data_IF_968586545475
#
_entry.id   IF_968586545475
#
_cell.length_a   1.000
_cell.length_b   1.000
_cell.length_c   1.000
_cell.angle_alpha   90.00
_cell.angle_beta   90.00
_cell.angle_gamma   90.00
#
_symmetry.space_group_name_H-M   'P 1'
#
loop_
_entity.id
_entity.type
_entity.pdbx_description
1 polymer ?
#
# COMPACT_ATOMS: atom_id res chain seq x y z
N UNK A 1 2.08 17.94 -2.22
CA UNK A 1 1.33 17.13 -1.48
C UNK A 1 0.21 16.46 -1.78
N UNK A 2 -0.88 15.79 -1.95
CA UNK A 2 -2.40 15.32 -2.17
C UNK A 2 -2.77 14.05 -1.24
N UNK A 3 -4.03 14.18 -1.13
CA UNK A 3 -4.69 12.92 -0.03
C UNK A 3 -5.81 12.02 -0.94
N UNK A 4 -5.22 10.82 -0.91
CA UNK A 4 -5.88 10.16 -1.13
C UNK A 4 -7.36 9.86 -1.04
N UNK A 5 -7.88 9.65 -2.41
CA UNK A 5 -9.22 9.55 -2.22
C UNK A 5 -9.71 8.29 -2.44
N UNK A 6 -10.99 7.76 -2.35
CA UNK A 6 -11.41 6.02 -2.88
C UNK A 6 -11.20 6.18 -4.64
N UNK A 7 -11.66 7.07 -5.31
CA UNK A 7 -11.67 6.73 -6.35
C UNK A 7 -9.82 6.62 -6.97
N UNK A 8 -9.28 7.54 -6.23
CA UNK A 8 -7.54 7.34 -6.22
C UNK A 8 -7.18 6.05 -6.19
N UNK A 9 -7.88 5.09 -5.08
CA UNK A 9 -7.50 3.80 -4.34
C UNK A 9 -7.93 3.10 -5.66
N UNK A 10 -8.77 3.01 -6.06
CA UNK A 10 -9.47 2.44 -7.21
C UNK A 10 -8.68 2.71 -8.74
N UNK A 11 -8.47 3.80 -8.92
CA UNK A 11 -6.95 4.53 -10.02
C UNK A 11 -5.81 3.72 -9.92
N UNK A 12 -5.56 3.47 -8.32
CA UNK A 12 -3.99 3.16 -8.57
C UNK A 12 -4.14 1.59 -8.20
N UNK A 13 -5.00 0.62 -8.15
CA UNK A 13 -5.20 -0.36 -7.74
C UNK A 13 -5.20 -1.18 -9.39
N UNK A 14 -5.87 -0.35 -10.63
CA UNK A 14 -6.08 -0.88 -11.75
C UNK A 14 -4.55 -1.01 -12.22
N UNK A 15 -4.04 0.64 -11.72
CA UNK A 15 -2.69 1.06 -12.12
C UNK A 15 -1.38 0.29 -12.29
N UNK A 16 -1.88 -0.46 -10.60
CA UNK A 16 -0.51 -1.20 -10.69
C UNK A 16 -0.49 -2.77 -11.03
N UNK A 17 -1.76 -2.83 -11.32
CA UNK A 17 -2.14 -4.38 -12.32
C UNK A 17 -1.28 -4.39 -13.89
N UNK A 18 -1.67 -2.78 -14.40
CA UNK A 18 -1.26 -2.79 -15.73
C UNK A 18 -0.05 -2.66 -16.02
N UNK A 19 0.78 -2.17 -14.97
CA UNK A 19 2.22 -1.53 -14.67
C UNK A 19 3.16 -2.38 -14.16
N UNK A 20 2.66 -3.71 -13.16
CA UNK A 20 3.11 -4.33 -12.89
C UNK A 20 3.29 -5.74 -13.77
N UNK A 21 3.04 -5.24 -15.36
CA UNK A 21 3.37 -6.42 -16.64
C UNK A 21 2.95 -7.82 -16.09
N UNK A 22 1.97 -8.47 -15.28
CA UNK A 22 2.02 -9.80 -14.71
C UNK A 22 3.04 -10.23 -13.42
N UNK A 23 3.40 -9.16 -13.07
CA UNK A 23 4.06 -9.79 -11.65
C UNK A 23 3.43 -8.64 -10.56
N UNK A 24 4.11 -8.49 -9.37
CA UNK A 24 3.59 -7.21 -8.71
C UNK A 24 2.85 -7.98 -7.24
N UNK A 25 2.27 -8.91 -7.45
CA UNK A 25 0.59 -9.74 -7.05
C UNK A 25 -0.27 -9.12 -7.43
N UNK A 26 -1.02 -9.43 -6.48
CA UNK A 26 -2.81 -9.17 -7.17
C UNK A 26 -3.30 -8.03 -6.30
N UNK A 27 -3.26 -6.52 -6.88
CA UNK A 27 -3.81 -5.65 -5.93
C UNK A 27 -5.13 -5.65 -4.60
N UNK A 28 -5.97 -6.50 -5.12
CA UNK A 28 -7.42 -6.47 -4.76
C UNK A 28 -7.04 -6.49 -3.05
N UNK A 29 -6.47 -6.99 -2.48
CA UNK A 29 -6.30 -7.29 -1.00
C UNK A 29 -5.95 -5.94 -0.58
N UNK A 30 -4.98 -5.27 -0.75
CA UNK A 30 -4.57 -4.27 -0.53
C UNK A 30 -5.56 -2.66 -0.76
N UNK A 31 -6.24 -2.99 -1.83
CA UNK A 31 -7.22 -1.94 -2.40
C UNK A 31 -8.21 -1.77 -1.28
N UNK A 32 -8.85 -3.38 -0.74
CA UNK A 32 -10.10 -3.35 0.35
C UNK A 32 -9.59 -3.15 1.44
N UNK A 33 -8.46 -3.17 1.64
CA UNK A 33 -7.58 -2.23 3.17
C UNK A 33 -7.81 -1.13 3.31
N UNK A 34 -7.38 -0.44 1.97
CA UNK A 34 -7.25 0.87 2.13
C UNK A 34 -8.46 1.66 2.09
N UNK A 35 -9.12 1.09 0.96
CA UNK A 35 -10.82 1.42 1.44
C UNK A 35 -11.55 1.55 2.85
N UNK A 36 -11.15 0.13 3.40
CA UNK A 36 -11.79 0.34 4.94
C UNK A 36 -10.98 1.09 5.56
N UNK A 37 -9.64 1.87 5.78
CA UNK A 37 -8.67 2.31 6.55
C UNK A 37 -9.70 4.20 6.01
N UNK A 38 -10.02 4.36 4.83
CA UNK A 38 -10.60 5.62 4.57
C UNK A 38 -12.11 5.28 5.11
N UNK A 39 -12.67 4.76 5.68
CA UNK A 39 -14.19 4.81 5.31
C UNK A 39 -14.24 4.88 6.96
N UNK A 40 -13.04 4.65 7.75
CA UNK A 40 -12.41 4.60 9.02
C UNK A 40 -12.33 6.54 9.21
N UNK A 41 -12.28 7.27 8.56
CA UNK A 41 -11.74 8.20 8.62
C UNK A 41 -9.89 8.50 8.65
N UNK A 42 -9.29 7.34 8.47
CA UNK A 42 -8.00 7.30 7.98
C UNK A 42 -7.68 8.22 6.85
N UNK A 43 -6.66 8.77 7.28
CA UNK A 43 -5.60 9.49 5.31
C UNK A 43 -4.40 8.98 4.94
N UNK A 44 -4.55 9.32 3.89
CA UNK A 44 -2.78 8.20 3.51
C UNK A 44 -2.64 9.63 2.33
N UNK A 45 -1.62 10.07 2.73
CA UNK A 45 -0.89 11.51 2.12
C UNK A 45 0.23 11.05 0.86
N UNK A 46 -0.13 11.46 -0.37
CA UNK A 46 1.37 11.38 -0.86
C UNK A 46 2.32 12.26 -0.85
N UNK A 47 3.65 12.45 -0.82
CA UNK A 47 4.67 13.69 -0.54
C UNK A 47 5.05 13.62 -1.96
N UNK A 48 5.68 14.95 -2.35
CA UNK A 48 6.47 14.98 -3.40
C UNK A 48 8.10 14.42 -3.05
N UNK A 49 8.73 13.50 -3.93
CA UNK A 49 10.36 13.49 -3.44
C UNK A 49 11.03 14.20 -3.10
N UNK A 50 10.80 15.21 -3.53
CA UNK A 50 12.20 16.64 -3.10
C UNK A 50 11.45 17.30 -1.84
N UNK A 51 10.38 16.83 -1.41
CA UNK A 51 10.33 16.96 0.14
C UNK A 51 10.72 16.24 1.56
N UNK A 52 11.59 15.12 0.69
CA UNK A 52 11.89 14.19 1.72
C UNK A 52 13.30 14.75 2.57
N UNK A 53 14.01 14.80 3.47
CA UNK A 53 14.86 15.20 3.80
C UNK A 53 15.99 14.06 3.32
N UNK A 54 17.85 14.85 3.10
CA UNK A 54 18.44 13.92 2.48
C UNK A 54 18.56 12.76 3.88
N UNK A 55 18.65 13.47 5.17
CA UNK A 55 19.20 12.21 5.96
C UNK A 55 18.03 11.63 6.71
N UNK A 56 16.58 11.81 5.54
CA UNK A 56 15.28 10.92 6.59
C UNK A 56 15.66 9.46 6.35
N UNK A 57 14.92 9.07 7.39
CA UNK A 57 14.58 7.45 7.42
C UNK A 57 13.63 6.91 6.41
N UNK A 58 13.56 6.30 5.28
CA UNK A 58 12.83 6.04 5.02
C UNK A 58 12.91 4.11 4.78
N UNK A 59 11.68 3.87 4.93
CA UNK A 59 11.39 2.24 4.37
C UNK A 59 10.62 1.79 3.75
N UNK A 60 10.86 0.94 3.20
CA UNK A 60 9.70 0.47 2.48
C UNK A 60 8.83 -0.67 2.85
N UNK A 61 7.40 -1.07 2.44
CA UNK A 61 6.85 -2.30 2.51
C UNK A 61 6.27 -2.83 1.86
N UNK A 62 6.82 -4.24 1.62
CA UNK A 62 6.34 -4.64 0.53
C UNK A 62 5.57 -6.38 1.20
N UNK A 63 5.38 -6.43 0.21
CA UNK A 63 5.15 -8.94 0.44
C UNK A 63 5.84 -9.34 -0.10
N UNK A 64 6.46 -10.54 0.30
CA UNK A 64 7.31 -11.33 0.00
C UNK A 64 6.57 -13.10 0.08
N UNK A 65 6.85 -13.31 -1.13
CA UNK A 65 6.54 -14.83 -0.68
C UNK A 65 6.12 -15.40 -2.13
N UNK A 66 4.87 -16.67 -1.93
CA UNK A 66 3.78 -17.18 -2.67
C UNK A 66 2.87 -16.41 -2.56
N UNK A 67 2.23 -16.01 -4.03
CA UNK A 67 0.92 -15.04 -4.41
C UNK A 67 -0.34 -15.88 -3.67
N UNK A 68 -0.17 -17.32 -3.72
CA UNK A 68 -1.49 -17.78 -2.97
C UNK A 68 -1.33 -17.86 -1.59
N UNK A 69 -0.60 -17.65 -0.66
CA UNK A 69 -0.39 -17.84 0.31
C UNK A 69 -1.32 -16.33 1.24
N UNK A 70 -1.02 -15.33 0.12
CA UNK A 70 -1.86 -14.04 0.49
C UNK A 70 -3.31 -13.83 0.39
N UNK A 71 -3.88 -14.73 -0.64
CA UNK A 71 -5.15 -15.20 -0.63
C UNK A 71 -5.61 -16.41 0.55
N UNK A 72 -4.95 -17.00 1.06
CA UNK A 72 -5.48 -17.72 1.90
C UNK A 72 -5.25 -17.85 3.18
N UNK A 73 -4.25 -16.79 3.33
CA UNK A 73 -4.13 -16.20 5.04
C UNK A 73 -3.60 -15.06 4.88
N UNK A 74 -4.95 -14.17 4.78
CA UNK A 74 -4.88 -12.49 5.04
C UNK A 74 -4.69 -12.12 5.81
N UNK A 75 -3.77 -11.01 5.48
CA UNK A 75 -2.77 -9.48 6.60
C UNK A 75 -3.80 -9.28 7.70
N UNK A 76 -3.35 -9.38 8.81
CA UNK A 76 -3.73 -9.25 10.29
C UNK A 76 -3.87 -7.31 10.34
N UNK A 77 -3.49 -6.99 9.19
CA UNK A 77 -3.38 -5.24 9.00
C UNK A 77 -2.77 -4.85 9.55
N UNK A 78 -1.59 -5.13 10.61
CA UNK A 78 -0.89 -4.75 11.95
C UNK A 78 0.90 -4.62 11.29
N UNK A 79 0.78 -5.61 10.20
CA UNK A 79 2.55 -6.30 9.51
C UNK A 79 2.96 -4.84 9.05
N UNK A 80 2.40 -3.89 8.34
CA UNK A 80 3.39 -2.61 8.58
C UNK A 80 4.30 -2.08 9.78
N UNK A 81 3.50 -1.75 10.70
CA UNK A 81 4.24 -1.34 11.70
C UNK A 81 5.14 -1.92 12.22
N UNK A 82 5.29 -3.34 12.47
CA UNK A 82 6.69 -3.79 12.63
C UNK A 82 7.55 -3.49 12.52
N UNK A 83 7.84 -2.49 10.92
CA UNK A 83 9.03 -2.02 10.17
C UNK A 83 9.32 -0.74 11.04
N UNK A 84 8.92 -0.28 11.71
CA UNK A 84 8.76 1.01 12.47
C UNK A 84 9.44 0.48 13.78
N UNK A 85 9.12 -0.24 13.90
CA UNK A 85 9.80 -1.16 15.79
C UNK A 85 11.41 -2.38 14.96
N UNK A 86 11.47 -1.94 14.34
CA UNK A 86 12.48 -2.75 13.72
C UNK A 86 13.74 -2.30 13.80
#
# INVERSE_FOLDING_TARGET
MWQITHDDVESIAIGAGILGTGGGGNPYVGKLLMQRLLDQGLTATVIPIDTVDDDALVTEVGGMGAPTVGIEKLPNGQEPRWVLEA
#
